data_IF_800406023554
#
_entry.id   IF_800406023554
#
_cell.length_a   1.000
_cell.length_b   1.000
_cell.length_c   1.000
_cell.angle_alpha   90.00
_cell.angle_beta   90.00
_cell.angle_gamma   90.00
#
_symmetry.space_group_name_H-M   'P 1'
#
loop_
_entity.id
_entity.type
_entity.pdbx_description
1 polymer ?
#
# COMPACT_ATOMS: atom_id res chain seq x y z
N UNK A 1 5.79 -7.31 -0.52
CA UNK A 1 6.66 -6.17 -0.36
C UNK A 1 6.10 -4.68 -1.30
N UNK A 2 6.69 -3.41 -0.45
CA UNK A 2 5.20 -2.29 -1.03
C UNK A 2 5.88 -1.89 -2.03
N UNK A 3 6.81 -2.22 -2.72
CA UNK A 3 7.82 -1.62 -3.85
C UNK A 3 8.58 -3.01 -4.19
N UNK A 4 8.82 -2.60 -5.79
CA UNK A 4 9.57 -3.62 -6.14
C UNK A 4 11.36 -4.12 -5.39
N UNK A 5 11.73 -2.99 -5.80
CA UNK A 5 13.35 -2.57 -5.67
C UNK A 5 13.74 -1.37 -4.66
N UNK A 6 12.54 -0.64 -4.15
CA UNK A 6 12.73 0.60 -3.91
C UNK A 6 12.67 0.90 -2.47
N UNK A 7 11.47 1.25 -1.93
CA UNK A 7 11.54 1.34 -0.57
C UNK A 7 10.73 -0.03 0.15
N UNK A 8 11.06 -0.68 1.24
CA UNK A 8 10.24 -1.66 1.83
C UNK A 8 10.26 -2.94 0.65
N UNK A 9 11.20 -3.16 0.40
CA UNK A 9 10.64 -4.70 -1.01
C UNK A 9 10.96 -5.94 -0.33
N UNK A 10 11.44 -6.35 1.02
CA UNK A 10 11.12 -7.31 1.67
C UNK A 10 9.45 -7.49 1.77
N UNK A 11 9.64 -9.30 2.05
CA UNK A 11 8.39 -10.01 3.06
C UNK A 11 7.60 -9.03 3.76
N UNK A 12 6.45 -9.04 3.74
CA UNK A 12 5.63 -8.16 4.53
C UNK A 12 5.79 -6.30 4.61
N UNK A 13 6.40 -5.85 3.50
CA UNK A 13 7.31 -4.88 3.53
C UNK A 13 5.89 -3.38 3.54
N UNK A 14 4.79 -3.97 2.50
CA UNK A 14 3.59 -3.34 2.34
C UNK A 14 3.08 -3.15 4.07
N UNK A 15 2.63 -4.14 4.73
CA UNK A 15 2.17 -4.43 5.32
C UNK A 15 3.18 -3.07 6.79
N UNK A 16 4.34 -3.44 6.73
CA UNK A 16 5.08 -2.42 7.46
C UNK A 16 4.94 -0.81 6.98
N UNK A 17 4.60 -1.05 5.46
CA UNK A 17 4.83 0.75 4.98
C UNK A 17 3.80 1.20 5.34
N UNK A 18 2.37 1.00 5.09
CA UNK A 18 1.22 0.99 5.79
C UNK A 18 1.02 1.67 7.05
N UNK A 19 1.54 0.63 7.89
CA UNK A 19 1.32 1.05 9.40
C UNK A 19 2.43 2.11 9.86
N UNK A 20 3.00 1.91 8.54
CA UNK A 20 4.14 3.34 9.52
C UNK A 20 3.59 5.23 8.42
N UNK A 21 3.32 4.66 7.95
CA UNK A 21 2.19 5.60 7.03
C UNK A 21 0.95 5.99 7.81
N UNK A 22 0.25 5.04 8.19
CA UNK A 22 -1.15 5.21 9.46
C UNK A 22 -0.54 5.75 10.60
N UNK A 23 0.76 5.76 10.75
CA UNK A 23 0.98 6.18 12.54
C UNK A 23 1.65 7.70 12.25
N UNK A 24 2.14 7.90 11.47
CA UNK A 24 2.84 9.38 10.92
C UNK A 24 2.06 10.63 10.64
N UNK A 25 1.14 9.94 9.39
CA UNK A 25 -0.29 10.88 9.70
C UNK A 25 -1.12 10.51 10.46
N UNK A 26 -1.43 10.17 11.48
CA UNK A 26 -2.24 10.69 13.14
C UNK A 26 -1.28 11.10 13.72
N UNK A 27 -0.33 11.01 13.69
CA UNK A 27 0.53 11.81 15.09
C UNK A 27 0.60 13.82 14.21
N UNK A 28 0.80 13.32 13.09
CA UNK A 28 0.79 14.91 12.44
C UNK A 28 -0.74 15.78 12.59
N UNK A 29 -1.48 14.53 12.44
CA UNK A 29 -3.26 15.04 12.80
C UNK A 29 -3.55 15.77 13.77
N UNK A 30 -2.92 15.35 14.99
CA UNK A 30 -2.83 16.02 16.63
C UNK A 30 -2.51 17.50 16.42
N UNK A 31 -1.99 17.81 15.21
CA UNK A 31 -1.04 19.57 15.02
C UNK A 31 -2.50 20.14 14.43
N UNK A 32 -3.30 19.39 14.16
CA UNK A 32 -4.33 20.26 12.90
C UNK A 32 -5.31 20.70 13.66
N UNK A 33 -6.05 21.31 13.22
CA UNK A 33 -7.61 22.19 13.46
C UNK A 33 -8.43 21.36 12.43
N UNK A 34 -9.16 20.73 12.11
CA UNK A 34 -9.66 20.26 11.31
C UNK A 34 -11.49 21.03 11.29
N UNK A 35 -11.66 21.36 12.43
CA UNK A 35 -12.87 21.82 12.98
C UNK A 35 -13.12 23.38 13.34
N UNK A 36 -12.72 24.03 12.47
CA UNK A 36 -12.29 25.38 12.97
C UNK A 36 -13.65 26.46 13.42
N UNK A 37 -14.55 25.97 13.28
CA UNK A 37 -15.72 26.72 13.57
C UNK A 37 -16.62 25.57 14.66
N UNK A 38 -18.34 26.03 15.26
CA UNK A 38 -18.97 24.92 15.63
C UNK A 38 -18.33 25.19 17.08
N UNK A 39 -19.66 24.66 18.11
CA UNK A 39 -19.51 24.69 20.03
C UNK A 39 -18.58 23.54 20.54
N UNK A 40 -17.70 23.96 21.69
CA UNK A 40 -17.16 23.13 22.03
C UNK A 40 -17.06 21.67 22.10
N UNK A 41 -18.33 21.31 22.34
CA UNK A 41 -18.93 19.98 22.44
C UNK A 41 -18.91 18.99 20.78
N UNK A 42 -19.73 19.92 19.85
CA UNK A 42 -19.08 19.62 18.24
C UNK A 42 -17.67 19.30 17.94
N UNK A 43 -16.50 20.27 18.08
CA UNK A 43 -15.21 19.87 18.10
C UNK A 43 -14.51 18.67 18.78
N UNK A 44 -15.18 18.42 20.33
CA UNK A 44 -14.69 17.18 21.07
C UNK A 44 -15.42 15.99 20.05
N UNK A 45 -16.27 16.35 19.55
CA UNK A 45 -17.23 14.67 19.10
C UNK A 45 -16.33 14.75 17.70
N UNK A 46 -16.01 15.93 16.80
CA UNK A 46 -15.66 15.66 15.30
C UNK A 46 -14.00 15.27 15.11
N UNK A 47 -13.51 16.03 16.12
CA UNK A 47 -11.90 15.96 16.07
C UNK A 47 -11.30 14.88 16.29
N UNK A 48 -11.69 13.57 16.94
CA UNK A 48 -11.29 12.35 17.13
C UNK A 48 -11.34 11.68 15.64
N UNK A 49 -12.87 11.96 14.77
CA UNK A 49 -12.72 11.27 13.52
C UNK A 49 -12.11 11.71 12.35
N UNK A 50 -11.79 13.29 12.32
CA UNK A 50 -10.96 13.40 11.37
C UNK A 50 -8.96 12.76 11.89
N UNK A 51 -8.66 12.79 13.05
CA UNK A 51 -7.39 12.03 13.35
C UNK A 51 -7.81 10.98 13.23
N UNK A 52 -8.61 9.71 12.76
CA UNK A 52 -9.39 8.39 12.67
C UNK A 52 -8.75 8.41 11.21
N UNK A 53 -9.56 9.51 10.39
CA UNK A 53 -9.93 9.18 9.05
C UNK A 53 -8.54 9.31 8.43
N UNK A 54 -7.35 10.23 9.21
CA UNK A 54 -6.05 10.82 8.37
C UNK A 54 -5.33 9.10 8.72
N UNK A 55 -5.88 8.74 9.99
CA UNK A 55 -4.77 6.83 9.99
C UNK A 55 -5.40 6.18 9.33
N UNK A 56 -6.41 5.86 8.95
CA UNK A 56 -6.66 5.27 7.85
C UNK A 56 -6.34 5.61 6.49
N UNK A 57 -6.56 6.83 6.19
CA UNK A 57 -5.62 7.20 5.01
C UNK A 57 -4.84 6.76 4.41
N UNK A 58 -3.96 6.86 5.61
CA UNK A 58 -2.41 6.58 6.02
C UNK A 58 -2.10 5.35 5.85
N UNK A 59 -3.22 4.30 6.60
CA UNK A 59 -3.00 2.96 6.18
C UNK A 59 -3.70 1.76 5.45
N UNK A 60 -4.33 2.64 4.56
CA UNK A 60 -5.29 1.95 3.28
C UNK A 60 -4.61 2.83 1.66
N UNK A 61 -3.75 3.90 1.73
CA UNK A 61 -3.53 4.65 0.45
C UNK A 61 -2.95 3.59 -0.30
N UNK A 62 -2.04 2.58 -0.10
CA UNK A 62 -1.34 1.32 -0.61
C UNK A 62 -2.46 0.21 -0.91
N UNK A 63 -3.50 0.32 -0.06
CA UNK A 63 -4.24 -1.10 0.07
C UNK A 63 -4.46 -1.71 -1.64
N UNK A 64 -4.63 -1.11 -2.49
CA UNK A 64 -4.61 -2.19 -4.01
C UNK A 64 -3.74 -2.46 -4.31
N UNK A 65 -2.85 -1.56 -4.26
CA UNK A 65 -1.21 -2.79 -4.75
C UNK A 65 -1.38 -4.13 -5.17
N UNK A 66 -1.45 -4.88 -3.94
CA UNK A 66 -1.89 -6.78 -4.04
C UNK A 66 -2.86 -6.97 -5.18
N UNK A 67 -3.77 -6.40 -5.44
CA UNK A 67 -4.99 -6.56 -6.40
C UNK A 67 -4.37 -6.05 -7.78
N UNK A 68 -4.08 -4.80 -8.07
CA UNK A 68 -3.72 -4.51 -9.34
C UNK A 68 -1.99 -4.74 -9.45
N UNK A 69 -1.37 -4.81 -8.63
CA UNK A 69 0.10 -4.22 -9.12
C UNK A 69 0.89 -5.85 -9.09
N UNK A 70 0.45 -6.78 -7.99
CA UNK A 70 0.90 -8.12 -8.31
C UNK A 70 0.19 -9.40 -8.61
N UNK A 71 0.80 -10.30 -9.60
CA UNK A 71 0.07 -11.60 -9.79
C UNK A 71 1.01 -12.85 -8.69
N UNK A 72 -0.06 -13.21 -8.41
CA UNK A 72 0.53 -14.52 -7.49
C UNK A 72 0.46 -15.89 -8.17
N UNK A 73 0.81 -17.24 -7.91
CA UNK A 73 0.76 -18.03 -8.37
C UNK A 73 1.60 -19.14 -7.41
N UNK A 74 0.68 -20.49 -7.72
CA UNK A 74 1.79 -21.72 -7.12
C UNK A 74 3.32 -22.09 -7.40
N UNK A 75 3.74 -22.81 -6.60
CA UNK A 75 5.48 -23.45 -7.45
C UNK A 75 5.36 -23.16 -9.26
N UNK A 76 4.41 -24.39 -9.57
CA UNK A 76 4.34 -24.94 -10.52
C UNK A 76 3.36 -23.87 -11.92
N UNK A 77 3.11 -22.77 -11.35
CA UNK A 77 2.42 -21.72 -12.33
C UNK A 77 1.00 -22.48 -12.43
N UNK A 78 0.33 -23.67 -12.45
CA UNK A 78 -0.72 -24.08 -12.23
C UNK A 78 -2.44 -23.12 -11.75
N UNK A 79 -1.69 -22.69 -10.54
CA UNK A 79 -3.14 -21.70 -9.93
C UNK A 79 -2.34 -20.52 -10.03
N UNK A 80 -3.61 -19.09 -10.15
CA UNK A 80 -2.93 -17.94 -10.08
C UNK A 80 -4.33 -17.55 -9.24
N UNK A 81 -3.87 -16.93 -8.52
CA UNK A 81 -4.54 -16.32 -7.47
C UNK A 81 -5.07 -15.13 -7.96
N UNK A 82 -6.70 -15.35 -7.40
CA UNK A 82 -7.91 -14.04 -8.28
C UNK A 82 -7.89 -12.99 -7.35
N UNK A 83 -7.72 -11.98 -7.06
CA UNK A 83 -8.07 -11.22 -5.59
C UNK A 83 -9.35 -10.55 -5.30
N UNK A 84 -9.95 -11.07 -6.55
CA UNK A 84 -11.55 -10.21 -6.35
C UNK A 84 -12.06 -11.11 -5.59
N UNK A 85 -12.19 -12.90 -6.14
CA UNK A 85 -12.86 -13.68 -5.94
C UNK A 85 -13.01 -14.31 -4.40
N UNK A 86 -11.22 -14.02 -3.92
CA UNK A 86 -11.44 -14.78 -2.82
C UNK A 86 -10.18 -13.91 -1.97
N UNK A 87 -9.75 -14.23 -0.40
CA UNK A 87 -8.75 -13.95 -0.11
C UNK A 87 -7.38 -14.85 -0.33
N UNK A 88 -6.42 -13.78 -0.20
CA UNK A 88 -4.97 -15.04 -0.39
C UNK A 88 -5.04 -16.32 0.52
N UNK A 89 -5.43 -16.16 1.70
CA UNK A 89 -5.36 -17.38 2.76
C UNK A 89 -6.02 -18.43 2.16
N UNK A 90 -8.04 -17.93 1.98
CA UNK A 90 -8.69 -18.91 0.98
C UNK A 90 -7.87 -19.69 0.08
N UNK A 91 -7.54 -19.21 -0.63
CA UNK A 91 -6.92 -19.93 -2.20
C UNK A 91 -6.14 -20.47 -1.86
N UNK A 92 -5.34 -20.26 -0.79
CA UNK A 92 -3.78 -21.27 -0.30
C UNK A 92 -4.39 -22.29 0.16
N UNK A 93 -5.54 -22.17 1.12
CA UNK A 93 -6.22 -23.33 1.86
C UNK A 93 -6.68 -24.26 0.65
N UNK A 94 -7.53 -23.71 -0.23
CA UNK A 94 -8.47 -24.10 -1.56
C UNK A 94 -7.93 -25.34 -2.03
N UNK A 95 -6.59 -24.85 -2.61
CA UNK A 95 -5.66 -25.11 -3.22
C UNK A 95 -4.58 -25.95 -2.62
N UNK A 96 -4.42 -25.89 -1.78
CA UNK A 96 -3.03 -26.80 -0.74
C UNK A 96 -1.49 -26.23 -1.15
N UNK A 97 -1.80 -24.86 -1.34
CA UNK A 97 -0.46 -24.07 -1.80
C UNK A 97 -0.26 -23.67 -0.27
N UNK A 98 1.38 -24.89 0.10
CA UNK A 98 2.23 -24.78 1.07
C UNK A 98 3.53 -22.84 0.96
N UNK A 99 3.69 -22.82 -0.94
CA UNK A 99 4.59 -21.73 -1.42
C UNK A 99 3.91 -20.88 -2.46
N UNK A 100 3.72 -19.82 -2.42
CA UNK A 100 3.84 -18.90 -3.57
C UNK A 100 4.45 -18.44 -3.86
N UNK A 101 4.43 -17.63 -5.39
CA UNK A 101 5.88 -16.84 -6.16
C UNK A 101 4.78 -15.29 -6.08
N UNK A 102 5.31 -14.33 -5.85
CA UNK A 102 4.72 -13.00 -6.44
C UNK A 102 5.78 -12.52 -7.46
N UNK A 103 5.12 -11.90 -8.48
CA UNK A 103 5.17 -12.02 -9.57
C UNK A 103 4.77 -10.32 -9.91
N UNK A 104 5.62 -9.03 -10.20
CA UNK A 104 5.12 -7.42 -10.44
C UNK A 104 4.49 -7.61 -11.87
N UNK A 105 3.28 -7.07 -12.11
CA UNK A 105 2.69 -6.93 -12.99
C UNK A 105 2.93 -5.84 -14.04
N UNK A 106 3.22 -6.04 -15.38
CA UNK A 106 3.68 -5.04 -16.52
C UNK A 106 3.03 -3.64 -16.47
N UNK A 107 3.56 -2.43 -16.70
CA UNK A 107 2.27 -1.06 -17.08
C UNK A 107 1.77 -0.94 -15.69
N UNK A 108 1.76 -1.40 -14.37
CA UNK A 108 0.92 -1.44 -13.47
C UNK A 108 0.87 0.26 -12.91
N UNK A 109 1.71 1.16 -13.60
CA UNK A 109 1.77 2.83 -12.89
C UNK A 109 -0.06 3.48 -12.64
N UNK A 110 -0.43 3.76 -11.36
CA UNK A 110 -1.43 4.55 -10.85
C UNK A 110 -2.38 3.71 -10.90
N UNK A 111 -2.52 2.30 -11.50
CA UNK A 111 -3.89 1.33 -11.12
C UNK A 111 -4.12 1.31 -9.70
N UNK A 112 -3.57 0.93 -9.06
CA UNK A 112 -3.45 0.87 -7.18
C UNK A 112 -4.69 1.82 -6.76
N UNK A 113 -4.51 2.51 -6.79
CA UNK A 113 -5.15 4.22 -6.02
C UNK A 113 -7.02 3.65 -6.76
N UNK A 114 -7.12 3.35 -8.13
CA UNK A 114 -8.63 2.87 -8.26
C UNK A 114 -9.14 1.81 -7.59
N UNK A 115 -8.17 0.89 -7.78
CA UNK A 115 -8.89 -0.40 -7.25
C UNK A 115 -8.52 -0.63 -5.04
N UNK A 116 -7.70 0.79 -4.84
CA UNK A 116 -8.00 0.94 -3.30
C UNK A 116 -9.14 0.40 -2.55
N UNK A 117 -10.44 1.51 -3.19
CA UNK A 117 -11.57 1.77 -2.97
C UNK A 117 -12.41 0.37 -2.71
N UNK A 118 -12.20 -0.21 -4.01
CA UNK A 118 -12.45 -1.72 -4.27
C UNK A 118 -12.34 -2.71 -2.66
N UNK A 119 -11.02 -2.53 -2.92
CA UNK A 119 -10.94 -3.62 -1.38
C UNK A 119 -10.90 -3.01 -0.11
N UNK A 120 -10.81 -1.43 -0.38
CA UNK A 120 -11.59 -0.81 0.98
C UNK A 120 -13.11 -1.38 1.78
N UNK A 121 -13.65 -1.43 1.04
CA UNK A 121 -15.41 -2.11 1.34
C UNK A 121 -15.41 -3.66 2.06
N UNK A 122 -14.36 -4.47 1.68
CA UNK A 122 -13.94 -5.95 2.53
C UNK A 122 -13.09 -5.68 3.47
N UNK A 123 -12.38 -4.57 4.15
CA UNK A 123 -12.15 -4.65 5.04
C UNK A 123 -12.35 -3.34 6.25
N UNK A 124 -13.02 -2.28 6.06
CA UNK A 124 -13.66 -1.54 6.60
C UNK A 124 -15.19 -2.53 7.33
N UNK A 125 -15.14 -2.18 8.76
CA UNK A 125 -16.87 -2.42 9.17
C UNK A 125 -17.79 -1.47 9.18
N UNK A 126 -18.80 -2.53 9.13
CA UNK A 126 -20.35 -1.48 9.13
C UNK A 126 -20.29 -0.62 9.87
N UNK A 127 -19.99 -1.02 11.39
CA UNK A 127 -19.64 0.16 12.77
C UNK A 127 -18.67 0.78 12.38
N UNK A 128 -17.19 1.06 12.00
CA UNK A 128 -16.07 2.06 12.07
C UNK A 128 -17.09 2.86 10.86
N UNK A 129 -17.53 2.04 9.51
CA UNK A 129 -18.16 3.55 8.38
C UNK A 129 -19.10 3.93 9.24
N UNK A 130 -20.11 3.67 9.34
CA UNK A 130 -21.40 4.20 10.35
C UNK A 130 -20.84 5.27 11.42
N UNK A 131 -20.06 4.98 12.20
CA UNK A 131 -19.12 6.02 13.27
C UNK A 131 -18.70 7.06 12.43
N UNK A 132 -17.95 6.97 11.37
CA UNK A 132 -17.19 8.14 10.38
C UNK A 132 -18.22 8.99 9.71
N UNK A 133 -19.10 8.19 9.38
CA UNK A 133 -20.26 8.72 8.28
C UNK A 133 -21.04 9.61 9.53
N UNK A 134 -21.67 9.46 10.74
CA UNK A 134 -22.54 9.70 11.82
C UNK A 134 -22.98 10.96 11.67
N UNK A 135 -21.85 11.89 11.65
CA UNK A 135 -22.07 13.54 11.11
C UNK A 135 -22.06 14.16 9.84
N UNK A 136 -22.03 13.29 8.97
CA UNK A 136 -22.00 13.81 7.50
C UNK A 136 -20.99 13.10 6.50
N UNK A 137 -20.97 13.10 5.01
CA UNK A 137 -20.13 12.55 4.60
C UNK A 137 -18.89 13.00 4.64
N UNK A 138 -18.64 14.22 4.72
CA UNK A 138 -17.35 15.08 4.47
C UNK A 138 -16.07 14.09 4.95
N UNK A 139 -16.33 13.54 6.05
CA UNK A 139 -14.98 12.67 7.03
C UNK A 139 -14.64 11.46 6.15
N UNK A 140 -15.41 10.96 5.30
CA UNK A 140 -14.99 9.71 4.86
C UNK A 140 -14.59 9.97 3.00
N UNK A 141 -15.65 10.94 3.01
CA UNK A 141 -15.00 11.66 1.58
C UNK A 141 -13.69 12.24 1.49
N UNK A 142 -13.14 13.45 2.47
CA UNK A 142 -11.54 12.86 2.37
C UNK A 142 -10.92 12.27 2.63
N UNK A 143 -10.78 10.94 3.61
CA UNK A 143 -10.50 9.61 3.68
C UNK A 143 -10.09 9.49 2.04
N UNK A 144 -11.18 8.82 1.49
CA UNK A 144 -11.99 8.38 0.23
C UNK A 144 -10.39 8.92 -0.92
N UNK A 145 -10.67 10.66 -0.65
CA UNK A 145 -10.08 11.35 -1.76
C UNK A 145 -8.43 11.39 -1.14
N UNK A 146 -8.09 11.28 -0.14
CA UNK A 146 -6.79 10.93 0.29
C UNK A 146 -5.96 9.76 -0.13
N UNK A 147 -7.28 8.47 -0.30
CA UNK A 147 -6.69 7.17 -0.73
C UNK A 147 -6.28 7.08 -1.82
N UNK A 148 -7.09 7.67 -2.84
CA UNK A 148 -7.87 7.42 -4.17
C UNK A 148 -6.33 8.98 -4.97
N UNK A 149 -5.78 9.36 -3.84
CA UNK A 149 -5.08 10.58 -4.40
C UNK A 149 -5.72 11.44 -5.16
N UNK A 150 -7.19 12.09 -5.00
CA UNK A 150 -7.98 12.84 -6.35
C UNK A 150 -8.27 14.39 -5.93
N UNK A 151 -7.97 14.78 -4.62
CA UNK A 151 -7.70 15.67 -3.70
C UNK A 151 -6.60 16.20 -2.75
N UNK A 152 -5.50 16.07 -4.04
CA UNK A 152 -4.07 16.44 -3.42
C UNK A 152 -3.81 17.60 -2.28
N UNK A 153 -4.74 18.54 -2.03
CA UNK A 153 -4.94 19.93 -1.91
C UNK A 153 -5.63 19.89 -0.67
N UNK A 154 -6.67 19.13 -0.02
CA UNK A 154 -7.38 18.55 0.69
C UNK A 154 -6.04 18.55 1.96
N UNK A 155 -6.62 18.94 3.09
CA UNK A 155 -5.69 18.80 4.48
C UNK A 155 -5.12 17.37 4.74
N UNK A 156 -6.35 16.50 4.77
CA UNK A 156 -6.14 15.70 5.13
C UNK A 156 -4.88 14.40 4.02
N UNK A 157 -5.36 14.67 2.80
CA UNK A 157 -4.39 14.29 1.40
C UNK A 157 -2.77 14.46 1.78
N UNK A 158 -2.82 15.84 2.23
CA UNK A 158 -1.22 16.37 2.27
C UNK A 158 -1.00 15.81 3.74
N UNK A 159 -1.32 15.67 4.73
CA UNK A 159 -1.15 14.32 6.01
C UNK A 159 -0.94 13.34 5.40
N UNK A 160 -1.53 12.51 4.66
CA UNK A 160 -0.92 10.86 4.00
C UNK A 160 -0.15 11.15 3.19
N UNK A 161 0.41 12.37 2.61
CA UNK A 161 1.27 12.53 1.41
C UNK A 161 2.61 12.46 2.35
N UNK A 162 2.57 13.59 3.42
CA UNK A 162 3.76 13.80 3.79
C UNK A 162 4.24 12.22 5.23
N UNK A 163 2.96 11.68 5.19
CA UNK A 163 3.42 10.40 6.16
C UNK A 163 4.33 9.35 5.02
N UNK A 164 3.96 9.41 3.84
CA UNK A 164 4.43 8.38 2.88
C UNK A 164 6.03 8.91 2.55
N UNK A 165 5.98 9.97 2.23
CA UNK A 165 7.56 10.11 2.16
C UNK A 165 8.12 10.14 3.07
N UNK A 166 7.64 10.36 4.72
CA UNK A 166 8.47 10.22 5.55
C UNK A 166 8.74 8.75 5.80
N UNK A 167 7.75 7.77 5.69
CA UNK A 167 8.29 6.47 5.87
C UNK A 167 8.85 6.01 4.88
N UNK A 168 8.66 6.77 3.48
CA UNK A 168 9.71 5.82 2.14
C UNK A 168 11.24 6.56 2.55
N UNK A 169 11.98 7.86 3.48
CA UNK A 169 12.93 7.99 3.56
C UNK A 169 13.26 7.52 4.56
N UNK A 170 12.95 7.21 5.73
CA UNK A 170 13.46 6.48 6.91
C UNK A 170 14.14 4.97 6.46
N UNK A 171 13.29 4.57 5.55
CA UNK A 171 13.54 3.08 5.32
C UNK A 171 14.52 2.98 4.25
N UNK A 172 14.94 4.25 3.31
CA UNK A 172 15.87 4.20 2.56
C UNK A 172 17.33 4.76 3.09
N UNK A 173 17.20 5.28 4.00
CA UNK A 173 18.13 5.47 5.43
C UNK A 173 18.19 4.35 5.92
N UNK A 174 17.58 3.42 6.18
CA UNK A 174 17.99 1.99 6.84
C UNK A 174 19.00 1.41 6.08
N UNK A 175 17.97 1.06 4.90
CA UNK A 175 18.95 0.04 3.63
C UNK A 175 20.36 0.73 3.58
N UNK A 176 20.42 2.15 3.70
CA UNK A 176 21.78 2.53 2.79
C UNK A 176 22.89 2.07 4.49
N UNK A 177 22.37 2.06 5.62
CA UNK A 177 23.03 1.73 6.99
C UNK A 177 23.18 0.14 6.40
N UNK A 178 22.06 -0.48 6.20
CA UNK A 178 22.61 -2.48 6.31
C UNK A 178 23.07 -3.21 5.25
N UNK A 179 23.54 -1.95 4.29
CA UNK A 179 24.65 -2.40 2.82
C UNK A 179 25.62 -2.30 3.21
N UNK A 180 26.02 -1.06 4.22
CA UNK A 180 27.22 -0.84 4.45
C UNK A 180 27.52 -2.00 5.34
N UNK A 181 26.98 -2.57 6.55
CA UNK A 181 26.82 -3.42 7.37
C UNK A 181 26.77 -4.90 7.11
N UNK A 182 26.20 -5.39 5.58
CA UNK A 182 26.51 -6.94 4.95
C UNK A 182 26.93 -6.65 3.85
N UNK A 183 27.70 -5.65 3.41
CA UNK A 183 29.02 -5.97 2.25
C UNK A 183 29.78 -7.69 1.93
N UNK A 184 28.35 -8.47 1.86
CA UNK A 184 28.84 -9.95 1.26
C UNK A 184 27.79 -9.76 -0.07
N UNK A 185 28.74 -9.49 -1.04
CA UNK A 185 28.33 -9.69 -2.70
C UNK A 185 27.21 -8.47 -2.66
N UNK A 186 27.42 -8.05 -4.20
CA UNK A 186 26.37 -7.76 -5.63
C UNK A 186 25.53 -8.50 -5.44
N UNK A 187 24.05 -8.06 -5.51
CA UNK A 187 23.30 -9.40 -6.18
C UNK A 187 23.54 -9.98 -6.94
N UNK A 188 24.58 -10.56 -8.44
CA UNK A 188 24.92 -10.59 -9.01
C UNK A 188 23.66 -11.76 -9.95
N UNK A 189 22.60 -12.60 -9.09
CA UNK A 189 21.56 -13.24 -9.79
C UNK A 189 20.90 -12.74 -10.19
N UNK A 190 20.74 -11.46 -9.88
CA UNK A 190 19.52 -10.40 -9.95
C UNK A 190 19.88 -9.74 -10.97
N UNK A 191 20.92 -9.37 -11.49
CA UNK A 191 21.27 -8.57 -12.64
C UNK A 191 21.53 -9.64 -13.58
N UNK A 192 21.65 -11.06 -13.57
CA UNK A 192 21.85 -12.11 -14.77
C UNK A 192 20.36 -12.14 -15.23
N UNK A 193 19.37 -12.24 -14.28
CA UNK A 193 18.07 -12.69 -14.64
C UNK A 193 17.20 -11.55 -15.26
N UNK A 194 17.91 -10.15 -14.60
CA UNK A 194 17.07 -9.02 -15.33
C UNK A 194 17.87 -8.95 -16.99
N UNK A 195 19.12 -8.91 -17.25
CA UNK A 195 19.66 -9.08 -18.12
C UNK A 195 19.12 -10.66 -19.46
N UNK A 196 18.62 -11.36 -18.85
CA UNK A 196 18.54 -12.44 -19.67
C UNK A 196 16.72 -11.98 -20.28
N UNK A 197 15.86 -11.61 -19.10
CA UNK A 197 14.55 -11.30 -19.78
C UNK A 197 14.90 -10.18 -20.74
N UNK A 198 15.79 -9.17 -20.58
CA UNK A 198 15.37 -8.23 -21.53
C UNK A 198 16.18 -8.27 -22.76
N UNK A 199 17.04 -9.65 -22.88
CA UNK A 199 17.52 -10.19 -23.93
C UNK A 199 16.28 -10.83 -24.91
N UNK A 200 16.01 -11.37 -23.89
CA UNK A 200 14.77 -12.44 -24.34
C UNK A 200 13.22 -11.45 -24.86
N UNK A 201 12.75 -10.41 -24.33
CA UNK A 201 12.55 -9.05 -24.60
C UNK A 201 12.59 -8.48 -25.77
N UNK A 202 13.79 -8.16 -26.34
CA UNK A 202 14.21 -7.87 -27.18
C UNK A 202 14.91 -9.15 -28.19
N UNK A 203 14.38 -10.15 -28.41
CA UNK A 203 14.41 -11.07 -29.70
C UNK A 203 16.35 -11.13 -29.75
N UNK A 204 17.11 -10.58 -28.80
CA UNK A 204 18.32 -10.78 -28.73
C UNK A 204 18.66 -12.20 -28.35
N UNK A 205 18.42 -12.86 -27.63
CA UNK A 205 18.61 -14.18 -27.09
C UNK A 205 17.50 -14.96 -28.04
N UNK A 206 17.77 -16.10 -28.65
CA UNK A 206 17.37 -17.03 -29.26
C UNK A 206 17.37 -18.56 -28.36
N UNK A 207 16.26 -18.71 -27.68
CA UNK A 207 16.41 -20.16 -27.14
C UNK A 207 16.68 -21.08 -27.50
N UNK A 208 17.48 -21.99 -27.24
CA UNK A 208 17.76 -23.27 -27.87
C UNK A 208 18.22 -23.07 -28.75
N UNK A 209 18.96 -22.20 -29.65
CA UNK A 209 19.23 -22.45 -31.00
C UNK A 209 21.12 -22.10 -30.40
#
# INVERSE_FOLDING_TARGET
PASEHHHHSGAGGLLRHSLEVAFWAAQAAEGIIFVASGTPVEKKELEPRWRVAAALGGLFHDIGKPVSDLSITDEDGRYQWNPFLETLSQWTTNNSIERYFIRWRDGRCKRHEQFSILVLNRVMTPELLAWLTQPGPEILQAMLEAIGNTDPEHVLSKLVIEADQTSVQRDLKAQRISVDDNALGVPVERYLLDAMRRLLASSQWLVNQ
#
